data_IF_340621289212
#
_entry.id   IF_340621289212
#
_cell.length_a   1.000
_cell.length_b   1.000
_cell.length_c   1.000
_cell.angle_alpha   90.00
_cell.angle_beta   90.00
_cell.angle_gamma   90.00
#
_symmetry.space_group_name_H-M   'P 1'
#
loop_
_entity.id
_entity.type
_entity.pdbx_description
1 polymer ?
#
# COMPACT_ATOMS: atom_id res chain seq x y z
N UNK A 1 -17.08 -8.47 8.89
CA UNK A 1 -16.06 -9.57 9.53
C UNK A 1 -15.47 -8.60 10.90
N UNK A 2 -15.96 -8.15 11.37
CA UNK A 2 -15.15 -7.68 13.01
C UNK A 2 -16.32 -8.35 13.72
N UNK A 3 -17.18 -8.33 13.64
CA UNK A 3 -18.42 -9.11 14.36
C UNK A 3 -18.01 -10.56 14.39
N UNK A 4 -17.30 -11.47 13.46
CA UNK A 4 -16.88 -12.88 12.95
C UNK A 4 -16.24 -12.92 14.45
N UNK A 5 -14.54 -12.02 14.02
CA UNK A 5 -13.64 -11.43 14.59
C UNK A 5 -13.82 -11.51 16.31
N UNK A 6 -15.14 -11.01 16.49
CA UNK A 6 -15.01 -10.98 18.17
C UNK A 6 -16.23 -12.34 18.66
N UNK A 7 -16.44 -12.86 18.02
CA UNK A 7 -17.40 -14.05 18.17
C UNK A 7 -16.55 -14.75 18.04
N UNK A 8 -15.24 -15.10 17.15
CA UNK A 8 -13.91 -15.97 17.37
C UNK A 8 -13.25 -15.84 19.08
N UNK A 9 -13.17 -14.32 19.04
CA UNK A 9 -12.48 -13.76 20.46
C UNK A 9 -13.48 -14.35 22.01
N UNK A 10 -14.93 -14.49 21.40
CA UNK A 10 -15.44 -15.05 22.55
C UNK A 10 -15.78 -16.25 22.60
N UNK A 11 -15.26 -17.14 21.70
CA UNK A 11 -14.94 -18.68 21.65
C UNK A 11 -16.64 -19.01 20.82
N UNK A 12 -17.25 -18.18 20.54
CA UNK A 12 -19.05 -18.41 19.66
C UNK A 12 -18.79 -18.98 18.15
N UNK A 13 -17.46 -18.93 18.19
CA UNK A 13 -17.16 -19.50 16.37
C UNK A 13 -16.03 -19.81 15.95
N UNK A 14 -15.85 -20.82 15.29
CA UNK A 14 -14.09 -21.38 15.15
C UNK A 14 -13.90 -20.56 13.65
N UNK A 15 -12.50 -19.96 13.64
CA UNK A 15 -11.96 -19.84 12.71
C UNK A 15 -11.63 -20.11 11.74
N UNK A 16 -11.60 -21.44 11.38
CA UNK A 16 -11.29 -22.16 10.46
C UNK A 16 -12.59 -22.68 9.11
N UNK A 17 -13.52 -23.26 10.04
CA UNK A 17 -14.67 -23.84 9.56
C UNK A 17 -16.21 -22.98 10.22
N UNK A 18 -16.23 -21.64 11.02
CA UNK A 18 -17.36 -21.10 11.05
C UNK A 18 -18.53 -22.09 12.00
N UNK A 19 -18.08 -23.05 12.84
CA UNK A 19 -18.83 -23.80 13.80
C UNK A 19 -19.02 -23.28 14.93
N UNK A 20 -19.94 -23.27 15.66
CA UNK A 20 -20.42 -22.79 16.91
C UNK A 20 -20.56 -23.28 18.00
N UNK A 21 -19.72 -24.93 17.86
CA UNK A 21 -19.64 -25.56 18.76
C UNK A 21 -18.16 -25.63 19.32
N UNK A 22 -17.79 -24.97 20.06
CA UNK A 22 -16.08 -25.10 20.95
C UNK A 22 -16.03 -25.68 22.07
N UNK A 23 -15.34 -25.78 22.98
CA UNK A 23 -14.73 -26.55 24.11
C UNK A 23 -13.77 -25.61 24.12
N UNK A 24 -13.57 -25.31 25.46
CA UNK A 24 -11.96 -24.16 25.79
C UNK A 24 -11.84 -25.71 26.74
N UNK A 25 -10.46 -25.14 26.33
CA UNK A 25 -9.13 -26.15 26.96
C UNK A 25 -8.70 -25.83 28.23
N UNK A 26 -8.34 -26.72 29.02
CA UNK A 26 -7.48 -26.24 30.68
C UNK A 26 -6.50 -24.63 30.35
N UNK A 27 -5.84 -25.19 29.05
CA UNK A 27 -4.62 -24.03 28.76
C UNK A 27 -5.19 -22.18 27.95
N UNK A 28 -6.47 -22.48 28.21
CA UNK A 28 -7.08 -21.22 27.37
C UNK A 28 -7.38 -21.33 25.93
N UNK A 29 -7.17 -22.18 25.66
CA UNK A 29 -7.50 -22.10 24.00
C UNK A 29 -8.70 -22.68 23.88
N UNK A 30 -9.62 -22.63 22.45
CA UNK A 30 -10.44 -23.04 22.23
C UNK A 30 -9.93 -24.61 21.27
N UNK A 31 -11.30 -25.15 21.01
CA UNK A 31 -11.01 -26.56 19.87
C UNK A 31 -12.43 -26.76 19.51
N UNK A 32 -12.30 -26.46 18.16
CA UNK A 32 -13.77 -26.86 17.42
C UNK A 32 -14.42 -28.53 17.63
N UNK A 33 -15.44 -28.52 17.37
CA UNK A 33 -16.09 -29.82 17.81
C UNK A 33 -16.31 -30.24 16.34
N UNK A 34 -16.08 -29.96 15.73
CA UNK A 34 -16.46 -30.02 13.92
C UNK A 34 -14.86 -30.35 13.50
N UNK A 35 -14.11 -29.24 12.95
CA UNK A 35 -12.59 -29.67 12.25
C UNK A 35 -11.38 -29.65 13.03
N UNK A 36 -12.07 -29.70 14.63
CA UNK A 36 -10.85 -29.87 15.49
C UNK A 36 -9.90 -28.81 15.58
N UNK A 37 -9.70 -28.19 14.90
CA UNK A 37 -8.98 -26.74 15.09
C UNK A 37 -8.89 -26.52 16.67
N UNK A 38 -7.80 -26.04 16.98
CA UNK A 38 -7.02 -25.83 17.98
C UNK A 38 -6.87 -23.90 18.29
N UNK A 39 -7.54 -22.80 18.10
CA UNK A 39 -7.12 -21.52 18.62
C UNK A 39 -7.14 -20.85 20.00
N UNK A 40 -5.99 -19.55 19.59
CA UNK A 40 -5.82 -18.95 20.83
C UNK A 40 -6.74 -17.59 20.78
N UNK A 41 -7.67 -17.03 21.23
CA UNK A 41 -8.50 -16.13 21.23
C UNK A 41 -7.61 -14.74 21.69
N UNK A 42 -6.27 -14.84 22.62
CA UNK A 42 -5.37 -14.38 22.96
C UNK A 42 -4.64 -13.39 21.65
N UNK A 43 -4.49 -14.65 20.86
CA UNK A 43 -3.71 -14.24 19.74
C UNK A 43 -4.61 -13.40 18.85
N UNK A 44 -5.84 -13.53 18.61
CA UNK A 44 -6.55 -12.70 17.18
C UNK A 44 -6.82 -11.82 18.30
N UNK A 45 -7.01 -11.57 19.98
CA UNK A 45 -7.42 -10.07 20.27
C UNK A 45 -6.20 -9.36 19.83
N UNK A 46 -4.89 -9.92 20.24
CA UNK A 46 -3.70 -9.77 19.93
C UNK A 46 -3.78 -8.94 18.48
N UNK A 47 -3.73 -9.63 17.54
CA UNK A 47 -3.62 -9.27 16.13
C UNK A 47 -4.89 -7.80 15.73
N UNK A 48 -5.82 -7.88 16.27
CA UNK A 48 -6.24 -6.62 15.98
C UNK A 48 -6.24 -5.42 16.64
N UNK A 49 -5.65 -5.65 18.03
CA UNK A 49 -4.98 -4.30 19.19
C UNK A 49 -3.54 -3.68 17.54
N UNK A 50 -2.89 -4.74 16.97
CA UNK A 50 -1.40 -4.72 16.49
C UNK A 50 -2.18 -3.87 14.86
N UNK A 51 -3.31 -4.41 14.08
CA UNK A 51 -3.97 -3.88 12.91
C UNK A 51 -4.45 -2.58 13.49
N UNK A 52 -4.78 -2.15 14.79
CA UNK A 52 -5.75 -0.91 14.87
C UNK A 52 -4.79 0.13 14.83
N UNK A 53 -3.27 -0.49 15.84
CA UNK A 53 -1.50 1.00 15.54
C UNK A 53 -1.52 0.84 14.46
N UNK A 54 -1.37 -0.19 13.65
CA UNK A 54 -0.88 -0.33 12.12
C UNK A 54 -2.04 0.71 11.53
N UNK A 55 -2.91 0.54 11.91
CA UNK A 55 -3.96 1.46 10.95
C UNK A 55 -4.00 2.79 10.73
N UNK A 56 -3.57 3.23 12.30
CA UNK A 56 -3.19 4.81 12.75
C UNK A 56 -1.80 5.37 12.59
N UNK A 57 -1.10 4.65 11.37
CA UNK A 57 0.19 4.99 11.16
C UNK A 57 1.24 4.76 12.74
N UNK A 58 1.09 4.08 13.78
CA UNK A 58 1.92 4.07 14.73
C UNK A 58 3.08 3.29 14.05
N UNK A 59 4.63 3.83 14.32
CA UNK A 59 5.57 3.42 14.46
C UNK A 59 5.85 2.01 15.30
N UNK A 60 6.24 1.08 14.71
CA UNK A 60 6.25 -0.21 15.68
C UNK A 60 7.07 0.03 17.07
N UNK A 61 7.89 0.86 17.41
CA UNK A 61 8.77 1.34 18.25
C UNK A 61 8.16 1.55 19.36
N UNK A 62 6.79 2.79 19.10
CA UNK A 62 5.74 3.39 19.93
C UNK A 62 4.85 2.18 20.34
N UNK A 63 4.10 1.34 19.73
CA UNK A 63 3.19 0.45 19.82
C UNK A 63 3.93 -0.49 20.50
N UNK A 64 4.71 -0.94 20.73
CA UNK A 64 5.89 -2.03 21.63
C UNK A 64 5.61 -0.87 22.97
N UNK A 65 6.02 0.21 23.04
CA UNK A 65 5.72 0.77 24.67
C UNK A 65 4.34 0.97 25.23
N UNK A 66 3.51 0.82 23.88
CA UNK A 66 2.04 1.17 24.33
C UNK A 66 1.41 -0.33 24.96
N UNK A 67 1.52 -0.78 23.98
CA UNK A 67 0.77 -2.73 23.64
C UNK A 67 1.54 -3.47 24.84
N UNK A 68 3.13 -3.20 25.34
CA UNK A 68 3.73 -3.94 26.03
C UNK A 68 4.65 -5.42 25.36
N UNK A 69 4.65 -5.74 23.87
CA UNK A 69 4.78 -6.21 23.30
C UNK A 69 6.51 -6.20 23.13
N UNK A 70 7.03 -6.97 22.60
CA UNK A 70 8.55 -7.23 22.00
C UNK A 70 8.77 -6.57 20.45
N UNK A 71 9.81 -5.25 20.56
CA UNK A 71 10.06 -5.02 19.11
C UNK A 71 10.02 -5.67 17.81
N UNK A 72 10.60 -6.67 18.11
CA UNK A 72 10.92 -7.86 17.17
C UNK A 72 8.92 -8.06 16.58
N UNK A 73 8.62 -8.63 17.74
CA UNK A 73 7.20 -9.39 17.45
C UNK A 73 6.34 -8.14 16.66
N UNK A 74 6.69 -7.31 17.49
CA UNK A 74 5.50 -5.76 16.47
C UNK A 74 5.95 -6.03 15.45
N UNK A 75 7.16 -5.45 15.41
CA UNK A 75 8.39 -5.13 13.86
C UNK A 75 7.28 -6.73 12.83
N UNK A 76 7.82 -7.61 13.39
CA UNK A 76 7.62 -8.77 12.28
C UNK A 76 5.71 -8.90 11.43
N UNK A 77 4.89 -8.41 12.82
CA UNK A 77 3.68 -8.08 12.34
C UNK A 77 3.54 -7.38 11.40
N UNK A 78 4.01 -6.25 11.90
CA UNK A 78 3.78 -4.63 10.68
C UNK A 78 4.34 -5.06 9.27
N UNK A 79 5.62 -6.12 9.25
CA UNK A 79 5.87 -6.55 7.66
C UNK A 79 4.96 -7.59 7.11
N UNK A 80 4.48 -8.47 7.85
CA UNK A 80 3.17 -9.19 7.22
C UNK A 80 2.24 -8.65 6.96
N UNK A 81 1.75 -7.69 7.62
CA UNK A 81 0.68 -6.87 7.26
C UNK A 81 1.04 -6.13 5.80
N UNK A 82 2.06 -5.49 5.72
CA UNK A 82 2.65 -4.96 4.75
C UNK A 82 2.77 -6.00 3.19
N UNK A 83 3.23 -6.97 3.79
CA UNK A 83 3.38 -8.36 2.60
C UNK A 83 1.42 -8.43 2.26
N UNK A 84 0.57 -8.90 3.30
CA UNK A 84 -0.87 -8.98 2.80
C UNK A 84 -1.49 -7.89 1.81
N UNK A 85 -1.11 -6.71 2.25
CA UNK A 85 -1.56 -5.25 1.60
C UNK A 85 -1.13 -5.63 0.28
N UNK A 86 0.38 -6.00 -0.11
CA UNK A 86 1.00 -5.81 -1.68
C UNK A 86 0.25 -7.09 -2.06
N UNK A 87 0.21 -8.40 -1.78
CA UNK A 87 -0.79 -9.28 -2.29
C UNK A 87 -2.28 -9.10 -2.73
N UNK A 88 -2.47 -8.76 -1.72
CA UNK A 88 -4.15 -7.84 -1.96
C UNK A 88 -4.31 -6.89 -3.29
N UNK A 89 -3.08 -5.70 -3.01
CA UNK A 89 -3.33 -4.80 -4.46
C UNK A 89 -2.47 -5.39 -5.74
N UNK A 90 -2.37 -6.50 -5.47
CA UNK A 90 -2.45 -7.34 -6.83
C UNK A 90 -3.28 -7.99 -7.43
N UNK A 91 -3.90 -8.74 -6.64
CA UNK A 91 -5.05 -9.62 -6.94
C UNK A 91 -6.34 -8.30 -7.19
N UNK A 92 -6.31 -7.44 -6.57
CA UNK A 92 -7.11 -6.38 -6.82
C UNK A 92 -7.09 -5.11 -8.23
N UNK A 93 -6.14 -5.54 -8.42
CA UNK A 93 -5.13 -4.86 -9.97
C UNK A 93 -6.23 -5.05 -10.78
N UNK A 94 -6.37 -3.49 -11.62
CA UNK A 94 -6.87 -3.14 -12.78
C UNK A 94 -6.30 -2.39 -13.53
N UNK A 95 -6.16 -2.61 -14.61
CA UNK A 95 -5.93 -1.15 -15.62
C UNK A 95 -5.96 -0.10 -15.63
N UNK A 96 -5.49 0.73 -15.31
CA UNK A 96 -6.01 2.12 -14.60
C UNK A 96 -6.49 2.89 -16.25
N UNK A 97 -7.95 3.48 -16.48
CA UNK A 97 -8.04 4.10 -17.76
C UNK A 97 -8.59 6.12 -17.57
N UNK A 98 -9.10 6.34 -18.71
CA UNK A 98 -9.61 7.55 -19.13
C UNK A 98 -8.19 8.72 -18.42
N UNK A 99 -8.51 9.68 -17.87
CA UNK A 99 -7.47 10.60 -17.63
C UNK A 99 -6.38 10.34 -16.91
N UNK A 100 -5.06 9.74 -17.09
CA UNK A 100 -4.17 9.22 -16.06
C UNK A 100 -2.86 10.20 -16.16
N UNK A 101 -2.85 10.81 -14.90
CA UNK A 101 -1.32 11.33 -14.46
C UNK A 101 -0.13 10.43 -14.99
N UNK A 102 0.87 10.68 -15.09
CA UNK A 102 2.27 9.84 -15.37
C UNK A 102 3.84 10.93 -15.02
N UNK A 103 4.18 10.44 -13.95
CA UNK A 103 5.45 11.01 -13.29
C UNK A 103 6.38 10.31 -12.35
N UNK A 104 7.87 10.79 -12.30
CA UNK A 104 9.02 9.87 -11.48
C UNK A 104 8.89 10.44 -10.47
N UNK A 105 9.09 9.72 -8.70
CA UNK A 105 9.73 10.43 -7.90
C UNK A 105 10.82 9.67 -7.17
N UNK A 106 11.94 10.16 -6.68
CA UNK A 106 13.30 9.81 -5.88
C UNK A 106 13.13 9.51 -4.52
N UNK A 107 13.03 8.35 -4.04
CA UNK A 107 13.17 8.45 -2.46
C UNK A 107 14.72 7.98 -2.00
N UNK A 108 14.61 8.60 -1.02
CA UNK A 108 15.99 8.23 0.02
C UNK A 108 16.81 9.15 0.75
N UNK A 109 17.46 9.10 1.31
CA UNK A 109 18.14 10.09 2.08
C UNK A 109 18.54 11.00 1.99
N UNK A 110 18.20 12.37 2.66
CA UNK A 110 19.34 13.46 2.20
C UNK A 110 20.95 13.41 2.17
N UNK A 111 21.64 12.56 1.20
CA UNK A 111 23.22 13.04 1.19
C UNK A 111 23.93 13.76 0.34
N UNK A 112 24.99 14.53 0.55
CA UNK A 112 25.85 15.15 -0.30
C UNK A 112 25.83 14.82 -1.45
N UNK A 113 25.81 15.45 -2.45
CA UNK A 113 25.85 15.04 -3.93
C UNK A 113 24.98 15.42 -4.80
N UNK A 114 25.06 14.94 -5.99
CA UNK A 114 23.82 15.56 -7.07
C UNK A 114 22.28 15.04 -6.55
N UNK A 115 21.56 16.42 -6.78
CA UNK A 115 20.36 16.30 -6.77
C UNK A 115 18.98 15.56 -8.25
N UNK A 116 18.40 15.28 -7.57
CA UNK A 116 17.02 14.91 -8.94
C UNK A 116 17.51 13.44 -9.74
N UNK A 117 17.88 13.44 -10.56
CA UNK A 117 17.76 12.25 -11.72
C UNK A 117 19.26 12.07 -11.46
N UNK A 118 20.29 12.53 -11.16
CA UNK A 118 21.74 12.14 -11.29
C UNK A 118 21.82 11.92 -9.60
N UNK A 119 21.26 11.28 -9.05
CA UNK A 119 21.19 10.81 -7.08
C UNK A 119 21.17 9.43 -7.62
N UNK A 120 22.13 9.03 -7.68
CA UNK A 120 22.49 7.43 -7.96
C UNK A 120 22.13 6.53 -6.80
N UNK A 121 22.10 6.36 -6.12
CA UNK A 121 21.08 5.89 -4.62
C UNK A 121 20.08 5.76 -3.91
N UNK A 122 19.05 6.51 -5.09
CA UNK A 122 17.93 6.75 -4.84
C UNK A 122 17.21 5.94 -5.71
N UNK A 123 15.97 5.69 -4.53
CA UNK A 123 15.14 4.27 -5.30
C UNK A 123 14.41 5.15 -5.90
N UNK A 124 14.02 4.93 -7.44
CA UNK A 124 13.40 5.73 -8.50
C UNK A 124 12.24 4.71 -8.25
N UNK A 125 11.00 5.62 -8.27
CA UNK A 125 9.44 5.02 -8.38
C UNK A 125 8.89 5.73 -9.44
N UNK A 126 8.41 4.96 -10.11
CA UNK A 126 7.19 5.38 -11.18
C UNK A 126 5.84 5.82 -10.61
N UNK A 127 5.10 6.40 -10.80
CA UNK A 127 3.74 6.47 -10.67
C UNK A 127 2.29 6.91 -11.84
N UNK A 128 1.49 6.45 -11.69
CA UNK A 128 0.65 6.65 -12.52
C UNK A 128 -0.76 6.73 -11.73
N UNK A 129 -1.59 8.24 -11.72
CA UNK A 129 -2.87 8.36 -11.10
C UNK A 129 -3.93 8.63 -11.85
N UNK A 130 -4.71 8.10 -12.49
CA UNK A 130 -6.23 7.82 -12.60
C UNK A 130 -6.76 9.20 -11.96
N UNK A 131 -7.43 10.01 -12.51
CA UNK A 131 -8.05 11.41 -11.75
C UNK A 131 -9.23 10.85 -11.35
N UNK A 132 -9.27 11.52 -10.26
CA UNK A 132 -10.26 10.95 -9.13
C UNK A 132 -10.59 9.90 -8.56
N UNK A 133 -9.84 8.87 -9.15
CA UNK A 133 -9.60 7.21 -9.23
C UNK A 133 -8.42 6.90 -8.02
N UNK A 134 -7.92 5.67 -8.86
CA UNK A 134 -6.51 4.88 -8.10
C UNK A 134 -5.30 5.18 -8.78
N UNK A 135 -4.16 5.11 -7.76
CA UNK A 135 -2.88 5.73 -8.09
C UNK A 135 -2.50 3.93 -8.28
N UNK A 136 -1.37 3.75 -8.94
CA UNK A 136 -0.04 2.32 -9.01
C UNK A 136 0.81 2.96 -9.10
N UNK A 137 1.88 2.49 -8.43
CA UNK A 137 3.16 2.84 -8.15
C UNK A 137 4.38 1.49 -8.60
N UNK A 138 5.11 1.73 -9.22
CA UNK A 138 6.27 0.89 -9.19
C UNK A 138 7.45 1.62 -9.32
N UNK A 139 8.72 0.33 -8.66
CA UNK A 139 10.02 0.64 -8.48
C UNK A 139 10.33 0.35 -9.53
N UNK A 140 11.14 1.34 -11.05
CA UNK A 140 11.99 1.21 -11.73
C UNK A 140 13.66 1.29 -11.32
N UNK A 141 14.36 0.38 -12.18
CA UNK A 141 15.48 0.80 -12.23
C UNK A 141 16.01 2.13 -13.29
N UNK A 142 15.74 2.52 -14.44
CA UNK A 142 15.84 3.50 -14.38
C UNK A 142 14.79 4.20 -14.99
N UNK A 143 14.56 5.43 -15.93
CA UNK A 143 13.03 6.10 -16.08
C UNK A 143 13.86 6.57 -17.66
N UNK A 144 13.95 5.28 -18.43
CA UNK A 144 14.61 5.52 -20.23
C UNK A 144 12.62 5.26 -20.70
N UNK A 145 12.59 5.78 -21.54
CA UNK A 145 11.58 5.54 -22.47
C UNK A 145 10.77 3.95 -22.35
N UNK A 146 11.77 2.73 -22.90
CA UNK A 146 11.43 2.01 -22.76
C UNK A 146 10.69 1.20 -21.61
N UNK A 147 11.57 1.53 -20.42
CA UNK A 147 11.35 1.21 -18.96
C UNK A 147 9.58 1.75 -18.51
N UNK A 148 9.78 3.04 -18.92
CA UNK A 148 8.32 3.89 -18.40
C UNK A 148 6.86 3.33 -19.37
N UNK A 149 7.70 2.98 -20.41
CA UNK A 149 6.27 2.82 -21.68
C UNK A 149 5.94 1.02 -21.15
N UNK A 150 6.83 0.41 -20.57
CA UNK A 150 6.43 -1.06 -20.36
C UNK A 150 5.39 -0.76 -19.29
N UNK A 151 5.86 0.22 -18.47
CA UNK A 151 4.70 -0.07 -16.53
C UNK A 151 3.76 0.56 -17.52
N UNK A 152 3.55 1.28 -18.25
CA UNK A 152 2.08 1.85 -18.71
C UNK A 152 1.79 0.90 -19.66
N UNK A 153 2.00 0.05 -20.43
CA UNK A 153 1.30 -0.89 -21.38
C UNK A 153 0.85 -2.03 -20.58
N UNK A 154 1.03 -2.26 -19.20
CA UNK A 154 1.12 -3.33 -18.66
C UNK A 154 -0.23 -3.26 -17.26
N UNK A 155 0.18 -1.56 -17.23
CA UNK A 155 -1.00 -0.97 -16.15
C UNK A 155 -2.04 0.18 -16.15
N UNK A 156 -1.70 0.37 -17.83
CA UNK A 156 -3.06 1.41 -18.11
C UNK A 156 -3.55 0.80 -19.58
N UNK A 157 -4.89 1.06 -19.78
CA UNK A 157 -5.63 1.34 -20.81
C UNK A 157 -5.23 2.13 -21.91
N UNK A 158 -5.48 1.17 -23.18
CA UNK A 158 -4.75 2.10 -24.64
C UNK A 158 -5.59 3.06 -24.94
N UNK A 159 -5.59 4.07 -25.47
CA UNK A 159 -6.83 5.21 -25.90
C UNK A 159 -6.71 5.92 -24.44
N UNK A 160 -6.18 5.98 -23.09
CA UNK A 160 -6.48 6.87 -22.78
C UNK A 160 -5.96 8.05 -22.66
N UNK A 161 -6.00 9.15 -22.03
CA UNK A 161 -5.61 10.57 -21.95
C UNK A 161 -4.36 10.92 -20.82
N UNK A 162 -2.98 10.90 -21.47
CA UNK A 162 -1.84 10.97 -20.20
C UNK A 162 -1.51 12.02 -20.38
N UNK A 163 -1.29 12.76 -18.96
CA UNK A 163 -0.39 13.96 -18.69
C UNK A 163 0.66 13.55 -18.06
N UNK A 164 2.02 14.31 -18.76
CA UNK A 164 3.35 14.33 -18.39
C UNK A 164 3.81 15.41 -17.96
N UNK A 165 5.47 14.98 -17.41
CA UNK A 165 5.86 16.47 -17.51
C UNK A 165 6.60 16.76 -19.08
N UNK A 166 7.42 17.61 -19.78
CA UNK A 166 8.19 17.74 -20.71
C UNK A 166 9.87 16.47 -21.24
N UNK A 167 9.46 15.50 -19.82
CA UNK A 167 10.51 14.93 -20.51
C UNK A 167 10.37 14.06 -21.44
N UNK A 168 11.66 13.82 -22.18
CA UNK A 168 11.63 13.02 -23.53
C UNK A 168 11.40 11.64 -23.62
N UNK A 169 11.52 10.90 -22.57
CA UNK A 169 10.86 9.30 -22.03
C UNK A 169 9.09 9.48 -22.40
N UNK A 170 8.98 10.45 -22.62
CA UNK A 170 7.32 10.27 -22.57
C UNK A 170 6.91 10.18 -24.37
N UNK A 171 7.43 10.73 -24.86
CA UNK A 171 7.87 11.02 -26.58
C UNK A 171 6.59 10.26 -27.13
N UNK A 172 6.91 8.46 -26.52
CA UNK A 172 6.27 7.51 -27.63
C UNK A 172 4.67 7.16 -27.31
N UNK A 173 4.31 7.92 -26.10
CA UNK A 173 2.62 7.53 -25.77
C UNK A 173 2.18 8.36 -26.36
N UNK A 174 2.20 8.94 -27.40
CA UNK A 174 1.10 9.68 -28.63
C UNK A 174 0.69 8.13 -29.48
N UNK A 175 1.64 7.06 -29.33
CA UNK A 175 1.33 5.37 -30.39
C UNK A 175 -0.02 4.96 -29.00
N UNK A 176 0.36 5.31 -27.91
CA UNK A 176 -0.10 3.87 -27.01
C UNK A 176 -1.91 4.98 -26.57
N UNK A 177 -1.89 6.78 -26.46
CA UNK A 177 -3.10 7.39 -26.27
C UNK A 177 -2.98 8.55 -26.37
N UNK A 178 -4.00 9.31 -26.36
CA UNK A 178 -3.67 10.92 -26.01
C UNK A 178 -2.73 11.48 -25.28
N UNK A 179 -1.61 12.02 -25.63
CA UNK A 179 -0.56 12.25 -24.64
C UNK A 179 -0.86 13.93 -24.63
N UNK A 180 -0.82 14.25 -23.52
CA UNK A 180 -0.74 15.94 -22.78
C UNK A 180 0.19 15.86 -22.53
N UNK A 181 1.29 16.92 -22.54
CA UNK A 181 2.60 17.56 -22.19
C UNK A 181 2.07 18.75 -21.19
N UNK A 182 2.77 18.55 -19.44
CA UNK A 182 2.24 19.80 -18.77
C UNK A 182 3.44 20.59 -18.73
N UNK A 183 3.45 22.64 -18.80
CA UNK A 183 4.43 22.85 -18.45
C UNK A 183 4.44 23.36 -17.24
N UNK A 184 5.21 23.12 -16.23
CA UNK A 184 4.83 23.61 -15.20
C UNK A 184 5.90 25.44 -14.81
N UNK A 185 6.16 25.47 -15.65
CA UNK A 185 6.84 27.28 -16.03
C UNK A 185 5.80 27.90 -16.18
N UNK A 186 4.44 27.65 -17.07
CA UNK A 186 3.32 28.89 -17.56
C UNK A 186 2.25 28.34 -17.30
N UNK A 187 2.12 27.47 -16.77
CA UNK A 187 0.44 27.12 -16.21
C UNK A 187 0.67 26.32 -14.94
N UNK A 188 0.71 26.84 -13.84
CA UNK A 188 0.14 27.22 -12.58
C UNK A 188 -0.77 27.05 -12.49
N UNK A 189 -1.76 26.11 -12.08
CA UNK A 189 -3.22 25.66 -11.95
C UNK A 189 -4.34 26.36 -12.96
N UNK A 190 -4.01 26.69 -14.01
CA UNK A 190 -4.96 27.17 -14.91
C UNK A 190 -5.40 25.98 -15.59
N UNK A 191 -6.74 25.47 -15.35
CA UNK A 191 -7.50 24.21 -16.30
C UNK A 191 -7.27 23.09 -16.17
N UNK A 192 -7.29 22.23 -16.73
CA UNK A 192 -7.31 20.49 -16.56
C UNK A 192 -5.82 20.29 -17.11
N UNK A 193 -5.10 21.34 -17.05
CA UNK A 193 -3.69 20.29 -17.68
C UNK A 193 -2.74 20.72 -16.66
N UNK A 194 -2.55 20.13 -15.88
CA UNK A 194 -1.49 19.45 -14.78
C UNK A 194 -1.15 17.71 -13.91
N UNK A 195 -0.40 18.01 -13.10
CA UNK A 195 0.16 16.74 -12.06
C UNK A 195 -0.17 16.62 -10.93
N UNK A 196 -1.21 17.50 -10.53
CA UNK A 196 -1.53 18.00 -9.09
C UNK A 196 -1.77 17.05 -8.12
N UNK A 197 -2.87 15.50 -8.85
CA UNK A 197 -2.82 14.49 -8.05
C UNK A 197 -2.08 13.46 -7.51
N UNK A 198 -0.54 13.54 -8.98
CA UNK A 198 0.19 12.78 -8.55
C UNK A 198 1.36 13.47 -7.76
N UNK A 199 1.75 14.81 -8.00
CA UNK A 199 2.46 15.37 -6.88
C UNK A 199 2.33 15.55 -5.43
N UNK A 200 0.60 15.89 -5.08
CA UNK A 200 0.34 15.53 -3.29
C UNK A 200 0.38 13.78 -3.55
N UNK A 201 0.29 12.97 -4.23
CA UNK A 201 0.62 11.92 -3.63
C UNK A 201 1.99 11.69 -3.17
N UNK A 202 2.85 11.89 -4.23
CA UNK A 202 4.40 12.30 -3.65
C UNK A 202 4.70 12.54 -2.46
N UNK A 203 4.19 13.59 -2.09
CA UNK A 203 4.34 14.69 -0.65
C UNK A 203 3.89 13.91 0.37
N UNK A 204 2.43 13.84 -0.02
CA UNK A 204 1.69 12.37 1.34
C UNK A 204 2.39 11.15 1.56
N UNK A 205 3.38 10.14 0.57
CA UNK A 205 3.81 9.42 0.82
C UNK A 205 5.48 9.83 1.53
N UNK A 206 6.14 10.81 0.93
CA UNK A 206 7.11 11.16 1.64
C UNK A 206 7.22 11.45 2.62
N UNK A 207 6.25 12.28 2.93
CA UNK A 207 5.81 12.89 4.47
C UNK A 207 5.71 11.43 5.68
N UNK A 208 5.02 10.40 5.26
CA UNK A 208 4.70 9.08 6.05
C UNK A 208 5.89 8.24 6.19
N UNK A 209 7.00 8.24 5.07
CA UNK A 209 7.88 7.83 5.17
C UNK A 209 8.93 7.94 6.16
N UNK A 210 9.22 9.87 6.57
CA UNK A 210 10.07 10.38 7.01
C UNK A 210 9.71 9.92 8.66
N UNK A 211 8.33 9.42 8.65
CA UNK A 211 8.17 8.64 10.29
C UNK A 211 8.91 7.35 10.67
N UNK A 212 9.56 6.86 10.15
CA UNK A 212 9.83 5.30 10.04
C UNK A 212 12.08 5.81 10.28
N UNK A 213 12.29 6.99 9.55
CA UNK A 213 13.59 7.25 10.15
C UNK A 213 14.33 6.25 9.26
N UNK A 214 14.19 5.91 7.83
CA UNK A 214 14.94 5.11 7.17
C UNK A 214 14.26 3.81 7.11
N UNK A 215 13.98 3.42 5.48
CA UNK A 215 13.76 2.38 5.25
C UNK A 215 14.54 1.80 4.42
N UNK A 216 14.98 0.19 4.78
CA UNK A 216 16.04 -0.89 4.19
C UNK A 216 15.50 -0.68 2.59
N UNK A 217 16.28 -0.53 1.68
CA UNK A 217 15.78 -0.93 0.19
C UNK A 217 15.29 -2.14 0.05
N UNK A 218 15.58 -3.16 0.77
CA UNK A 218 15.11 -4.59 0.57
C UNK A 218 13.57 -4.48 1.28
N UNK A 219 13.04 -3.85 1.91
CA UNK A 219 11.21 -3.43 2.14
C UNK A 219 11.33 -2.62 2.10
N UNK A 220 11.48 -1.82 0.85
CA UNK A 220 11.15 -0.57 0.42
C UNK A 220 9.71 -0.57 -0.41
N UNK A 221 9.66 -1.74 -1.41
CA UNK A 221 8.23 -2.28 -2.20
C UNK A 221 6.83 -2.15 -1.32
N UNK A 222 7.58 -2.88 -0.42
CA UNK A 222 6.33 -2.91 1.32
C UNK A 222 5.42 -1.71 1.41
N UNK A 223 6.65 -1.06 1.95
CA UNK A 223 6.64 0.59 2.36
C UNK A 223 5.54 1.55 1.53
N UNK A 224 6.11 1.22 -0.10
CA UNK A 224 5.72 2.09 -0.98
C UNK A 224 4.05 1.56 -0.91
N UNK A 225 4.03 0.01 -1.63
CA UNK A 225 2.52 -0.33 -1.67
C UNK A 225 1.65 -0.21 -0.32
N UNK A 226 2.37 0.02 1.10
CA UNK A 226 1.23 0.99 1.93
C UNK A 226 0.59 2.15 1.35
N UNK A 227 1.54 2.63 1.00
CA UNK A 227 1.34 4.16 1.06
C UNK A 227 0.25 4.31 -0.10
N UNK A 228 0.89 3.29 -1.17
CA UNK A 228 -0.81 3.27 -2.42
C UNK A 228 -2.15 2.77 -1.79
N UNK A 229 -2.23 1.68 -1.02
CA UNK A 229 -2.76 0.83 -0.72
C UNK A 229 -3.80 2.44 0.32
N UNK A 230 -2.62 2.79 0.88
CA UNK A 230 -4.02 4.11 2.13
C UNK A 230 -4.43 5.17 1.18
N UNK A 231 -3.44 5.37 -0.06
CA UNK A 231 -4.18 6.56 -0.73
C UNK A 231 -5.64 5.92 -1.90
N UNK A 232 -5.48 4.78 -1.95
CA UNK A 232 -6.21 4.13 -2.91
C UNK A 232 -7.82 4.03 -1.93
N UNK A 233 -7.51 3.57 -0.49
CA UNK A 233 -8.65 3.70 0.19
C UNK A 233 -8.54 5.06 0.97
N UNK A 234 -8.29 5.91 0.82
CA UNK A 234 -8.36 7.16 2.21
C UNK A 234 -10.00 7.57 2.20
N UNK A 235 -10.78 7.33 1.77
CA UNK A 235 -12.26 7.47 1.93
C UNK A 235 -12.72 6.45 2.59
N UNK A 236 -12.07 5.35 2.62
CA UNK A 236 -12.53 4.23 3.68
C UNK A 236 -12.23 3.62 5.43
N UNK A 237 -12.65 3.15 6.21
CA UNK A 237 -12.02 2.88 7.13
C UNK A 237 -11.06 2.12 6.93
N UNK A 238 -9.53 2.31 7.06
CA UNK A 238 -8.84 1.23 6.81
C UNK A 238 -8.72 0.17 7.61
N UNK A 239 -9.11 0.55 9.06
CA UNK A 239 -8.63 -0.27 10.59
C UNK A 239 -10.03 -1.92 10.30
N UNK A 240 -10.86 -1.57 9.41
CA UNK A 240 -11.62 -2.14 8.72
C UNK A 240 -11.41 -3.08 7.78
N UNK A 241 -10.22 -2.22 6.99
CA UNK A 241 -10.44 -2.92 5.35
C UNK A 241 -9.29 -3.88 5.60
N UNK A 242 -8.42 -3.23 6.17
CA UNK A 242 -7.32 -4.21 7.24
C UNK A 242 -7.74 -5.50 8.01
N UNK A 243 -8.62 -5.22 8.60
CA UNK A 243 -9.25 -6.59 9.12
C UNK A 243 -9.73 -7.70 8.33
N UNK A 244 -10.06 -7.50 7.37
CA UNK A 244 -10.89 -8.10 6.06
C UNK A 244 -9.99 -9.01 5.45
N UNK A 245 -8.79 -7.89 4.76
CA UNK A 245 -7.68 -8.29 4.37
C UNK A 245 -6.79 -9.49 5.27
N UNK A 246 -6.68 -9.34 6.50
CA UNK A 246 -5.83 -10.23 7.39
C UNK A 246 -6.70 -11.36 7.90
N UNK A 247 -7.79 -11.08 8.24
CA UNK A 247 -8.55 -12.47 8.40
C UNK A 247 -9.24 -13.14 7.27
N UNK A 248 -9.36 -12.34 6.30
CA UNK A 248 -10.11 -13.42 4.58
C UNK A 248 -9.69 -14.71 4.64
N UNK A 249 -8.48 -15.29 5.10
CA UNK A 249 -7.71 -16.58 4.72
C UNK A 249 -8.36 -17.66 5.81
N UNK A 250 -9.33 -17.17 7.18
CA UNK A 250 -9.55 -18.20 7.94
C UNK A 250 -11.45 -18.26 7.64
N UNK A 251 -12.13 -17.77 6.42
CA UNK A 251 -13.34 -18.03 6.08
C UNK A 251 -13.27 -18.60 4.40
N UNK A 252 -12.09 -18.81 3.67
CA UNK A 252 -11.83 -19.43 2.28
C UNK A 252 -12.02 -20.83 2.49
#
# INVERSE_FOLDING_TARGET
MLEIVERIIHGKQCPNCGNERLYRLKDKRFKCSECLHKYSPFRVEKDLKLLHYFSLEIPARKSTRDLGFSYNMVRNHYINYRVEIFDYLAEEFRKLSGEIECDESYFGGKKKGPRGRGAREKVKVFGMLERQGRIFTAIVDNVTAETLMNEIIDHAEKGSVFYTDKFKSYKSLKFYGKHITVDHGKEFGKGRKHINGLEGFWSFAKERLLKYHGVSKSYFHLYLKEMEFRYNYRKENIYHKLVNIHFSPFFN
#
